data_IF_482523460825
#
_entry.id   IF_482523460825
#
_cell.length_a   1.000
_cell.length_b   1.000
_cell.length_c   1.000
_cell.angle_alpha   90.00
_cell.angle_beta   90.00
_cell.angle_gamma   90.00
#
_symmetry.space_group_name_H-M   'P 1'
#
loop_
_entity.id
_entity.type
_entity.pdbx_description
1 polymer ?
#
# COMPACT_ATOMS: atom_id res chain seq x y z
N UNK A 1 -9.97 3.83 26.31
CA UNK A 1 -8.55 2.36 26.03
C UNK A 1 -7.28 2.94 25.03
N UNK A 2 -6.54 3.40 25.31
CA UNK A 2 -5.46 3.93 24.56
C UNK A 2 -5.59 2.54 23.71
N UNK A 3 -5.38 2.79 22.32
CA UNK A 3 -4.87 1.43 21.61
C UNK A 3 -3.03 1.58 21.27
N UNK A 4 -3.03 0.29 20.84
CA UNK A 4 -1.16 0.05 20.99
C UNK A 4 -0.92 0.95 19.46
N UNK A 5 -0.13 1.45 19.01
CA UNK A 5 0.49 1.91 17.72
C UNK A 5 1.81 1.37 17.37
N UNK A 6 2.16 0.70 16.48
CA UNK A 6 3.21 0.44 16.18
C UNK A 6 4.41 1.49 15.95
N UNK A 7 5.58 1.45 16.68
CA UNK A 7 6.49 2.80 16.24
C UNK A 7 6.76 2.90 14.82
N UNK A 8 6.80 4.21 14.90
CA UNK A 8 7.96 5.06 13.59
C UNK A 8 9.22 4.00 13.37
N UNK A 9 9.83 3.04 12.36
CA UNK A 9 10.96 2.11 12.37
C UNK A 9 11.26 3.30 10.68
N UNK A 10 13.00 3.38 11.05
CA UNK A 10 13.37 3.99 9.99
C UNK A 10 14.73 2.81 9.32
N UNK A 11 15.12 2.28 10.19
CA UNK A 11 15.96 0.64 10.13
C UNK A 11 15.93 -0.42 10.17
N UNK A 12 16.57 -1.44 9.14
CA UNK A 12 16.21 -2.55 9.76
C UNK A 12 16.41 -3.16 11.05
N UNK A 13 17.14 -2.65 11.94
CA UNK A 13 17.12 -2.51 12.87
C UNK A 13 16.40 -2.66 14.00
N UNK A 14 15.66 -1.86 13.58
CA UNK A 14 14.29 -0.96 14.79
C UNK A 14 13.49 -2.32 13.96
N UNK A 15 13.38 -2.16 12.94
CA UNK A 15 12.24 -3.78 12.65
C UNK A 15 12.50 -4.97 13.04
N UNK A 16 13.83 -5.58 13.05
CA UNK A 16 13.94 -6.87 13.81
C UNK A 16 14.39 -6.61 15.47
N UNK A 17 14.34 -5.66 15.72
CA UNK A 17 14.19 -5.68 17.79
C UNK A 17 12.50 -5.52 17.98
N UNK A 18 11.54 -5.39 17.06
CA UNK A 18 10.22 -5.03 17.54
C UNK A 18 9.78 -6.52 16.66
N UNK A 19 10.15 -7.16 15.96
CA UNK A 19 9.67 -8.69 15.69
C UNK A 19 10.01 -9.51 16.59
N UNK A 20 11.38 -9.40 17.34
CA UNK A 20 11.30 -10.21 18.31
C UNK A 20 10.46 -10.29 19.67
N UNK A 21 9.60 -9.62 19.60
CA UNK A 21 8.59 -9.31 20.82
C UNK A 21 7.28 -10.09 20.32
N UNK A 22 6.45 -10.53 20.88
CA UNK A 22 4.88 -10.74 21.02
C UNK A 22 4.09 -9.50 20.72
N UNK A 23 3.35 -9.72 19.08
CA UNK A 23 2.65 -8.60 18.57
C UNK A 23 1.13 -8.50 18.74
N UNK A 24 0.96 -9.57 19.03
CA UNK A 24 -0.24 -9.93 19.16
C UNK A 24 -1.52 -8.57 19.92
N UNK A 25 -1.17 -7.49 20.62
CA UNK A 25 -1.80 -6.43 20.74
C UNK A 25 -1.96 -5.75 19.56
N UNK A 26 -1.08 -5.66 18.72
CA UNK A 26 -1.07 -4.96 17.54
C UNK A 26 -2.21 -5.43 16.29
N UNK A 27 -2.29 -6.53 16.63
CA UNK A 27 -3.47 -7.58 15.81
C UNK A 27 -4.72 -7.45 15.97
N UNK A 28 -5.07 -7.06 17.26
CA UNK A 28 -6.52 -7.25 17.78
C UNK A 28 -7.19 -6.53 16.77
N UNK A 29 -8.94 -6.26 16.16
CA UNK A 29 -9.68 -5.81 15.57
C UNK A 29 -9.28 -4.26 15.64
N UNK A 30 -9.37 -3.63 16.58
CA UNK A 30 -9.18 -2.15 16.67
C UNK A 30 -7.80 -1.89 16.52
N UNK A 31 -6.77 -2.04 16.96
CA UNK A 31 -5.43 -2.21 16.81
C UNK A 31 -5.15 -2.04 15.22
N UNK A 32 -5.43 -3.28 14.89
CA UNK A 32 -5.18 -3.58 13.23
C UNK A 32 -5.70 -2.94 12.47
N UNK A 33 -6.72 -2.46 12.90
CA UNK A 33 -7.15 -0.76 11.59
C UNK A 33 -6.57 0.21 11.85
N UNK A 34 -5.77 0.83 12.82
CA UNK A 34 -4.99 1.67 12.95
C UNK A 34 -3.41 1.58 12.68
N UNK A 35 -2.93 0.06 12.57
CA UNK A 35 -1.68 -0.10 12.52
C UNK A 35 -1.54 -0.32 11.23
N UNK A 36 -2.55 -1.21 10.15
CA UNK A 36 -2.47 -1.47 9.46
C UNK A 36 -3.00 -1.03 8.26
N UNK A 37 -3.08 -1.47 6.88
CA UNK A 37 -3.41 -0.98 5.56
C UNK A 37 -3.95 -2.59 4.82
N UNK A 38 -5.41 -2.80 5.16
CA UNK A 38 -5.76 -4.05 3.76
C UNK A 38 -4.90 -3.79 2.46
N UNK A 39 -4.65 -4.96 2.28
CA UNK A 39 -4.03 -4.69 0.83
C UNK A 39 -5.09 -5.98 0.65
N UNK A 40 -5.84 -6.15 -0.94
CA UNK A 40 -6.43 -7.03 -1.44
C UNK A 40 -6.16 -7.84 -2.41
N UNK A 41 -5.70 -6.93 -3.74
CA UNK A 41 -5.40 -7.30 -5.14
C UNK A 41 -4.21 -7.36 -5.18
N UNK A 42 -3.26 -6.70 -4.43
CA UNK A 42 -1.37 -7.49 -4.67
C UNK A 42 -1.47 -8.66 -4.81
N UNK A 43 -1.65 -9.65 -3.46
CA UNK A 43 -1.25 -10.34 -3.71
C UNK A 43 -2.55 -11.83 -4.89
N UNK A 44 -3.38 -10.91 -5.22
CA UNK A 44 -3.69 -11.82 -6.19
C UNK A 44 -3.23 -12.27 -7.40
N UNK A 45 -3.88 -13.12 -8.49
CA UNK A 45 -2.98 -14.01 -9.72
C UNK A 45 -3.71 -12.45 -10.48
N UNK A 46 -2.58 -12.60 -11.39
CA UNK A 46 -2.64 -11.79 -12.54
C UNK A 46 -2.94 -11.38 -13.75
N UNK A 47 -3.80 -12.77 -13.43
CA UNK A 47 -4.75 -13.24 -14.88
C UNK A 47 -5.05 -12.93 -16.25
N UNK A 48 -5.66 -11.21 -15.81
CA UNK A 48 -6.10 -10.56 -16.53
C UNK A 48 -5.24 -9.62 -17.15
N UNK A 49 -5.91 -9.10 -18.33
CA UNK A 49 -5.21 -7.50 -18.96
C UNK A 49 -6.17 -6.06 -18.87
N UNK A 50 -5.67 -5.08 -18.71
CA UNK A 50 -6.63 -3.60 -18.71
C UNK A 50 -6.08 -2.88 -20.07
N UNK A 51 -6.48 -3.15 -20.88
CA UNK A 51 -6.36 -2.57 -21.88
C UNK A 51 -6.91 -0.82 -22.04
N UNK A 52 -5.72 -0.36 -22.53
CA UNK A 52 -6.43 1.45 -21.99
C UNK A 52 -5.51 2.03 -23.32
N UNK A 53 -6.34 3.23 -23.34
CA UNK A 53 -5.50 4.05 -24.30
C UNK A 53 -5.10 6.13 -23.68
N UNK A 54 -3.88 5.95 -23.18
CA UNK A 54 -3.67 7.67 -22.12
C UNK A 54 -2.77 8.09 -23.41
N UNK A 55 -2.38 9.51 -23.31
CA UNK A 55 -1.59 10.59 -23.68
C UNK A 55 0.06 9.82 -23.29
N UNK A 56 1.18 9.66 -24.37
CA UNK A 56 2.53 9.84 -24.17
C UNK A 56 2.97 10.84 -22.48
N UNK A 57 2.36 12.23 -22.65
CA UNK A 57 2.67 12.63 -21.57
C UNK A 57 2.07 11.87 -19.82
N UNK A 58 0.73 11.54 -19.57
CA UNK A 58 0.43 10.69 -18.54
C UNK A 58 1.39 9.48 -18.21
N UNK A 59 1.95 8.96 -19.33
CA UNK A 59 2.86 7.17 -19.11
C UNK A 59 3.66 7.81 -18.71
N UNK A 60 3.94 8.73 -19.23
CA UNK A 60 5.85 9.32 -18.61
C UNK A 60 5.84 10.13 -16.71
N UNK A 61 4.42 10.20 -16.65
CA UNK A 61 4.38 11.40 -15.32
C UNK A 61 4.10 10.10 -14.28
N UNK A 62 3.34 8.85 -14.94
CA UNK A 62 3.32 7.76 -14.03
C UNK A 62 4.36 6.83 -13.98
N UNK A 63 5.93 6.68 -14.87
CA UNK A 63 7.08 6.60 -14.80
C UNK A 63 7.75 7.27 -13.74
N UNK A 64 7.57 8.67 -13.81
CA UNK A 64 8.22 9.02 -12.75
C UNK A 64 8.08 9.17 -11.15
N UNK A 65 6.83 8.86 -10.97
CA UNK A 65 6.40 8.81 -9.83
C UNK A 65 6.44 7.70 -9.07
N UNK A 66 6.46 6.39 -9.96
CA UNK A 66 6.71 5.06 -9.82
C UNK A 66 8.16 5.06 -9.45
N UNK A 67 9.00 5.48 -10.23
CA UNK A 67 10.73 5.58 -10.00
C UNK A 67 10.57 6.31 -8.33
N UNK A 68 10.24 7.31 -8.04
CA UNK A 68 10.32 8.09 -7.24
C UNK A 68 9.93 7.18 -5.67
N UNK A 69 9.29 5.80 -5.97
CA UNK A 69 8.55 5.11 -5.42
C UNK A 69 9.72 3.98 -5.27
N UNK A 70 10.61 3.87 -5.64
CA UNK A 70 11.45 2.49 -5.87
C UNK A 70 10.85 1.11 -6.96
N UNK A 71 9.56 1.44 -7.16
CA UNK A 71 8.34 0.30 -7.77
C UNK A 71 8.01 0.34 -9.54
N UNK A 72 7.89 -0.13 -10.69
CA UNK A 72 7.17 -0.63 -11.80
C UNK A 72 6.04 0.11 -12.02
N UNK A 73 6.49 0.70 -12.88
CA UNK A 73 4.98 1.35 -13.19
C UNK A 73 3.79 0.79 -13.32
N UNK A 74 4.24 -0.28 -13.91
CA UNK A 74 2.46 -1.13 -13.66
C UNK A 74 2.44 -1.23 -12.24
N UNK A 75 3.07 -1.77 -11.30
CA UNK A 75 2.75 -2.19 -10.21
C UNK A 75 1.96 -0.74 -9.27
N UNK A 76 2.51 0.51 -9.55
CA UNK A 76 2.34 1.75 -9.15
C UNK A 76 0.61 1.69 -9.63
N UNK A 77 0.61 1.67 -11.20
CA UNK A 77 -0.93 1.97 -11.46
C UNK A 77 -2.14 0.72 -11.07
N UNK A 78 -1.55 -0.34 -10.66
CA UNK A 78 -2.22 -1.24 -9.82
C UNK A 78 -2.56 -0.96 -8.48
N UNK A 79 -1.63 -0.02 -7.76
CA UNK A 79 -2.07 0.38 -6.58
C UNK A 79 -2.85 1.41 -6.29
N UNK A 80 -2.58 2.30 -7.51
CA UNK A 80 -3.43 3.56 -7.50
C UNK A 80 -4.82 3.07 -7.97
N UNK A 81 -5.13 1.32 -8.55
CA UNK A 81 -6.25 1.52 -9.00
C UNK A 81 -7.46 0.81 -7.73
N UNK A 82 -6.60 0.04 -7.31
CA UNK A 82 -6.15 -0.94 -5.54
C UNK A 82 -7.06 0.41 -4.88
N UNK A 83 -6.01 1.19 -4.29
CA UNK A 83 -6.48 2.27 -3.70
C UNK A 83 -8.09 2.86 -3.80
N UNK A 84 -8.49 2.92 -5.25
CA UNK A 84 -9.34 4.01 -5.46
C UNK A 84 -10.51 2.96 -5.22
N UNK A 85 -10.76 1.60 -5.69
CA UNK A 85 -11.73 0.53 -5.38
C UNK A 85 -12.07 0.32 -3.77
N UNK A 86 -10.51 0.61 -3.30
CA UNK A 86 -10.64 0.33 -1.60
C UNK A 86 -11.54 1.12 -0.44
N UNK A 87 -11.96 2.39 -1.36
CA UNK A 87 -12.83 3.53 -0.90
C UNK A 87 -11.58 4.40 -0.11
N UNK A 88 -10.40 4.37 -0.52
CA UNK A 88 -9.61 5.23 0.21
C UNK A 88 -9.51 6.68 -0.25
N UNK A 89 -10.02 6.70 -1.70
CA UNK A 89 -10.22 7.84 -2.48
C UNK A 89 -11.45 8.67 -2.42
N UNK A 90 -11.45 9.86 -1.83
CA UNK A 90 -12.33 10.32 -1.96
C UNK A 90 -12.94 10.76 -3.66
N UNK A 91 -13.31 10.04 -4.20
CA UNK A 91 -14.14 10.30 -5.99
C UNK A 91 -14.93 10.97 -5.64
N UNK A 92 -14.76 12.17 -5.40
CA UNK A 92 -15.98 13.08 -5.73
C UNK A 92 -16.13 13.73 -7.37
N UNK A 93 -16.99 12.19 -7.72
CA UNK A 93 -18.00 12.39 -8.86
C UNK A 93 -18.90 11.83 -8.44
#
# INVERSE_FOLDING_TARGET
>A
MNKPKLPKMTTDKEVESILEHDLSEYLEPEAFRENFTPTSFEFLPKDTTLNLRISTELLNTIKEFAQKRGIGYQKFVRQVLEKAVSGKVDTGF
#
